data_IF_577795409149
#
_entry.id   IF_577795409149
#
_cell.length_a   1.000
_cell.length_b   1.000
_cell.length_c   1.000
_cell.angle_alpha   90.00
_cell.angle_beta   90.00
_cell.angle_gamma   90.00
#
_symmetry.space_group_name_H-M   'P 1'
#
loop_
_entity.id
_entity.type
_entity.pdbx_description
1 polymer ?
#
# COMPACT_ATOMS: atom_id res chain seq x y z
N UNK A 1 16.05 -9.78 10.66
CA UNK A 1 15.87 -9.23 9.54
C UNK A 1 14.53 -8.80 9.83
N UNK A 2 14.14 -7.48 10.20
CA UNK A 2 12.86 -7.10 9.99
C UNK A 2 12.51 -6.98 8.19
N UNK A 3 11.68 -7.33 7.97
CA UNK A 3 10.81 -7.16 6.73
C UNK A 3 10.93 -5.76 6.70
N UNK A 4 10.78 -5.28 5.21
CA UNK A 4 10.76 -3.73 5.13
C UNK A 4 9.53 -3.97 4.07
N UNK A 5 8.66 -2.66 4.06
CA UNK A 5 7.73 -2.70 3.02
C UNK A 5 8.43 -2.91 1.32
N UNK A 6 7.76 -4.00 0.93
CA UNK A 6 8.03 -4.10 -0.83
C UNK A 6 6.80 -3.63 -1.78
N UNK A 7 7.70 -3.33 -3.19
CA UNK A 7 6.91 -2.36 -4.05
C UNK A 7 5.40 -4.06 -4.32
N UNK A 8 4.51 -3.18 -4.69
CA UNK A 8 3.18 -4.34 -5.19
C UNK A 8 3.09 -5.27 -3.41
N UNK A 9 3.18 -5.12 -2.61
CA UNK A 9 2.74 -5.76 -1.48
C UNK A 9 1.27 -4.97 -0.89
N UNK A 10 0.29 -6.04 -0.67
CA UNK A 10 -0.98 -5.54 -0.29
C UNK A 10 -1.26 -5.47 1.26
N UNK A 11 -1.39 -4.36 1.83
CA UNK A 11 -1.65 -4.27 3.18
C UNK A 11 -2.51 -3.26 3.77
N UNK A 12 -3.52 -3.78 4.91
CA UNK A 12 -4.28 -3.15 5.76
C UNK A 12 -3.83 -2.47 6.93
N UNK A 13 -4.18 -1.43 6.95
CA UNK A 13 -4.46 -0.87 8.75
C UNK A 13 -5.98 -0.45 8.81
N UNK A 14 -5.98 -0.37 10.20
CA UNK A 14 -7.96 -0.21 10.88
C UNK A 14 -9.08 -0.45 9.90
N UNK A 15 -8.94 -1.45 9.09
CA UNK A 15 -9.72 -2.03 7.57
C UNK A 15 -9.97 -1.38 6.58
N UNK A 16 -9.03 -0.79 6.69
CA UNK A 16 -8.38 -0.33 4.91
C UNK A 16 -7.51 -0.57 4.28
N UNK A 17 -7.48 -0.87 2.93
CA UNK A 17 -6.82 -1.46 2.14
C UNK A 17 -6.32 -0.91 1.38
N UNK A 18 -4.80 -1.09 1.53
CA UNK A 18 -3.73 -0.29 0.04
C UNK A 18 -2.83 -1.23 -0.46
N UNK A 19 -1.92 -0.69 -1.42
CA UNK A 19 -1.01 -1.71 -2.22
C UNK A 19 0.10 -0.54 -1.71
N UNK A 20 1.93 -0.73 -1.78
CA UNK A 20 2.72 -0.47 -1.80
C UNK A 20 3.01 -0.34 -3.13
N UNK A 21 3.36 1.35 -3.84
CA UNK A 21 3.32 1.48 -4.60
C UNK A 21 4.70 2.28 -5.37
N UNK A 22 5.45 2.37 -6.21
CA UNK A 22 6.75 3.26 -6.58
C UNK A 22 6.24 4.39 -6.09
N UNK A 23 7.71 5.13 -5.79
CA UNK A 23 7.08 6.60 -5.84
C UNK A 23 9.14 7.11 -6.27
N UNK A 24 8.61 8.18 -6.78
CA UNK A 24 10.21 8.30 -7.90
C UNK A 24 11.25 8.92 -6.40
N UNK A 25 10.47 9.12 -4.96
CA UNK A 25 11.51 9.37 -4.22
C UNK A 25 12.10 8.02 -3.38
N UNK A 26 11.50 6.78 -4.10
CA UNK A 26 11.83 5.99 -3.43
C UNK A 26 13.25 5.32 -3.87
N UNK A 27 14.34 4.93 -2.77
CA UNK A 27 15.34 4.06 -3.04
C UNK A 27 15.04 2.56 -3.67
N UNK A 28 16.37 2.13 -4.13
CA UNK A 28 16.55 0.90 -4.21
C UNK A 28 16.10 0.06 -2.62
N UNK A 29 14.88 -0.98 -2.39
CA UNK A 29 14.87 -1.45 -1.37
C UNK A 29 14.10 -0.58 -0.47
N UNK A 30 13.87 0.67 -0.43
CA UNK A 30 13.11 1.71 0.45
C UNK A 30 11.99 2.28 0.29
N UNK A 31 10.98 1.17 0.15
CA UNK A 31 9.12 1.49 -0.44
C UNK A 31 8.81 1.76 1.01
N UNK A 32 7.40 2.34 1.02
CA UNK A 32 6.44 2.76 2.09
C UNK A 32 5.52 3.96 1.68
N UNK A 33 5.29 3.99 0.01
CA UNK A 33 3.99 4.95 -0.09
C UNK A 33 2.90 3.89 -0.46
N UNK A 34 1.73 4.33 0.02
CA UNK A 34 1.02 3.05 0.32
C UNK A 34 -0.15 3.84 -0.79
N UNK A 35 -0.45 3.24 -1.56
CA UNK A 35 -2.00 4.01 -2.35
C UNK A 35 -3.22 3.35 -1.56
N UNK A 36 -4.58 3.58 -0.88
CA UNK A 36 -5.16 3.54 -0.42
C UNK A 36 -6.61 2.91 -1.57
N UNK A 37 -7.36 1.73 -1.38
CA UNK A 37 -8.58 1.32 -1.69
C UNK A 37 -10.11 2.04 -1.42
N UNK A 38 -9.86 3.57 -2.13
CA UNK A 38 -10.84 3.98 -1.67
C UNK A 38 -12.20 4.53 -3.21
N UNK A 39 -13.09 5.09 -3.21
CA UNK A 39 -13.75 5.74 -3.95
C UNK A 39 -13.63 6.97 -4.10
N UNK A 40 -12.95 7.64 -3.71
CA UNK A 40 -12.60 8.86 -4.32
C UNK A 40 -11.69 9.36 -4.45
N UNK A 41 -11.00 10.02 -4.77
CA UNK A 41 -9.33 10.52 -5.57
C UNK A 41 -8.55 9.57 -4.94
N UNK A 42 -7.21 9.58 -5.66
CA UNK A 42 -6.26 8.68 -5.42
C UNK A 42 -5.57 9.34 -4.03
N UNK A 43 -5.76 8.32 -3.42
CA UNK A 43 -5.28 8.33 -1.70
C UNK A 43 -4.15 7.63 -1.38
N UNK A 44 -3.18 8.64 -1.15
CA UNK A 44 -1.73 8.04 -0.71
C UNK A 44 -1.00 8.86 0.44
N UNK A 45 -0.33 7.74 0.75
CA UNK A 45 0.14 8.02 2.25
C UNK A 45 1.52 7.41 2.19
N UNK A 46 2.48 8.17 2.87
CA UNK A 46 4.07 8.22 2.60
C UNK A 46 4.29 7.45 4.16
N UNK A 47 4.60 6.27 4.41
CA UNK A 47 5.18 4.99 5.37
C UNK A 47 6.78 4.78 5.08
N UNK A 48 7.51 5.18 4.33
CA UNK A 48 8.71 5.11 4.31
C UNK A 48 9.65 4.82 5.54
N UNK A 49 10.22 3.62 5.64
CA UNK A 49 10.83 3.47 6.50
C UNK A 49 10.15 3.58 8.26
N UNK A 50 8.52 3.53 7.79
CA UNK A 50 7.97 3.30 9.12
C UNK A 50 7.07 2.18 8.87
N UNK A 51 8.00 0.43 8.69
CA UNK A 51 7.10 -0.64 8.01
C UNK A 51 6.76 -1.07 9.87
N UNK A 52 7.86 -0.90 10.70
CA UNK A 52 7.66 -1.55 11.87
C UNK A 52 6.71 -0.49 13.08
N UNK A 53 6.67 0.92 12.60
CA UNK A 53 5.40 1.46 13.26
C UNK A 53 4.14 1.36 12.80
N UNK A 54 3.92 0.90 11.25
CA UNK A 54 2.83 -0.16 10.69
C UNK A 54 2.24 -0.89 11.42
N UNK A 55 3.21 -2.18 11.47
CA UNK A 55 2.92 -3.18 12.00
C UNK A 55 2.39 -2.91 13.26
N UNK A 56 3.22 -2.23 14.44
CA UNK A 56 2.77 -2.34 15.84
C UNK A 56 1.22 -0.99 16.05
N UNK A 57 0.88 -0.63 15.07
CA UNK A 57 -0.44 0.08 15.12
C UNK A 57 -1.64 -1.11 14.21
N UNK A 58 -1.10 -2.57 14.09
CA UNK A 58 -2.32 -3.17 13.21
C UNK A 58 -1.97 -3.06 12.19
N UNK A 59 -1.21 -2.78 11.86
CA UNK A 59 -0.97 -3.08 9.85
C UNK A 59 -0.92 -4.05 10.15
N UNK A 60 -1.42 -5.07 8.58
CA UNK A 60 -0.89 -6.47 8.34
C UNK A 60 -0.62 -6.26 7.05
N UNK A 61 -0.18 -7.68 6.68
CA UNK A 61 -0.18 -7.63 5.02
C UNK A 61 -0.87 -8.41 4.49
N UNK A 62 -1.75 -8.29 3.58
CA UNK A 62 -2.82 -8.94 2.99
C UNK A 62 -2.56 -9.96 1.65
N UNK A 63 -2.99 -11.00 1.46
CA UNK A 63 -2.73 -12.05 0.56
C UNK A 63 -3.11 -11.22 -1.00
N UNK A 64 -1.83 -11.70 -2.02
CA UNK A 64 -1.70 -11.48 -3.31
C UNK A 64 -3.15 -11.48 -3.41
N UNK A 65 -4.15 -12.32 -3.59
CA UNK A 65 -5.31 -12.52 -4.55
C UNK A 65 -6.40 -11.84 -4.13
N UNK A 66 -6.07 -10.61 -3.14
CA UNK A 66 -7.19 -9.80 -2.60
C UNK A 66 -7.12 -8.78 -3.60
N UNK A 67 -8.18 -8.84 -3.93
CA UNK A 67 -8.85 -7.83 -5.31
C UNK A 67 -9.51 -6.46 -4.97
N UNK A 68 -8.65 -5.31 -4.74
CA UNK A 68 -9.09 -3.94 -4.76
C UNK A 68 -10.67 -3.42 -5.19
N UNK A 69 -11.19 -3.25 -4.91
CA UNK A 69 -12.53 -2.31 -5.40
C UNK A 69 -12.48 -1.43 -6.45
N UNK A 70 -11.42 -0.57 -6.04
CA UNK A 70 -11.25 1.30 -6.86
C UNK A 70 -10.02 1.07 -7.57
N UNK A 71 -8.97 0.44 -7.23
CA UNK A 71 -7.88 0.38 -7.53
C UNK A 71 -7.14 -0.96 -7.83
N UNK A 72 -6.19 -0.54 -9.06
CA UNK A 72 -5.85 -1.74 -9.49
C UNK A 72 -4.36 -2.04 -9.13
N UNK A 73 -3.88 -3.57 -9.54
CA UNK A 73 -2.75 -3.73 -8.71
C UNK A 73 -1.32 -2.69 -8.42
N UNK A 74 -1.41 -1.88 -9.52
CA UNK A 74 -0.58 -0.97 -9.73
C UNK A 74 -0.84 0.44 -8.93
N UNK A 75 -1.58 0.78 -8.35
CA UNK A 75 -2.38 1.67 -7.59
C UNK A 75 -2.91 2.58 -8.62
N UNK A 76 -3.34 2.66 -10.22
CA UNK A 76 -4.20 3.28 -10.43
C UNK A 76 -5.39 3.28 -10.56
N UNK A 77 -6.37 4.05 -10.90
CA UNK A 77 -8.04 3.85 -10.17
C UNK A 77 -8.55 3.01 -11.29
N UNK A 78 -8.96 2.10 -10.93
CA UNK A 78 -10.16 1.21 -11.97
C UNK A 78 -10.82 2.26 -12.83
N UNK A 79 -11.00 2.09 -13.73
CA UNK A 79 -12.18 2.97 -15.21
C UNK A 79 -13.49 2.27 -14.35
N UNK A 80 -14.38 3.44 -13.90
CA UNK A 80 -15.93 3.25 -13.91
C UNK A 80 -16.34 2.86 -15.32
N UNK A 81 -16.95 1.37 -14.97
CA UNK A 81 -17.35 0.82 -16.41
C UNK A 81 -18.80 1.46 -16.38
#
# INVERSE_FOLDING_TARGET
MYADFEYGMKVSLDGEFGIIIKSELDKPNFYGRICWDTDKELDFEDWHGLFGSFINQGGEIVSENYHFRFINDDGSKKACL
#
